data_IF_199271361583
#
_entry.id   IF_199271361583
#
_cell.length_a   1.000
_cell.length_b   1.000
_cell.length_c   1.000
_cell.angle_alpha   90.00
_cell.angle_beta   90.00
_cell.angle_gamma   90.00
#
_symmetry.space_group_name_H-M   'P 1'
#
loop_
_entity.id
_entity.type
_entity.pdbx_description
1 polymer ?
#
# COMPACT_ATOMS: atom_id res chain seq x y z
N UNK A 1 30.22 -1.06 -0.72
CA UNK A 1 29.23 -0.38 -1.13
C UNK A 1 28.29 -0.85 -0.33
N UNK A 2 27.58 0.13 0.08
CA UNK A 2 26.07 -0.08 1.28
C UNK A 2 25.15 -0.53 0.32
N UNK A 3 24.68 -1.97 0.89
CA UNK A 3 23.17 -2.14 -0.02
C UNK A 3 22.54 -1.61 0.40
N UNK A 4 21.62 -1.42 0.01
CA UNK A 4 20.03 -0.72 0.34
C UNK A 4 19.36 -1.23 0.95
N UNK A 5 18.47 -0.96 2.11
CA UNK A 5 17.71 -1.51 3.04
C UNK A 5 16.88 -1.96 2.42
N UNK A 6 15.96 -2.75 2.63
CA UNK A 6 14.77 -2.88 2.32
C UNK A 6 13.24 -2.97 3.39
N UNK A 7 12.62 -2.55 3.15
CA UNK A 7 11.80 -2.41 4.11
C UNK A 7 9.86 -3.13 3.57
N UNK A 8 9.51 -4.00 4.57
CA UNK A 8 8.52 -4.12 4.40
C UNK A 8 7.22 -3.91 5.05
N UNK A 9 6.34 -3.21 4.67
CA UNK A 9 5.15 -2.78 5.55
C UNK A 9 4.18 -3.29 5.08
N UNK A 10 3.73 -4.37 6.38
CA UNK A 10 2.29 -5.09 6.09
C UNK A 10 1.72 -4.53 6.66
N UNK A 11 0.34 -4.61 5.67
CA UNK A 11 -1.34 -4.33 6.22
C UNK A 11 -2.28 -5.66 6.43
N UNK A 12 -2.93 -5.33 7.06
CA UNK A 12 -3.90 -6.22 7.12
C UNK A 12 -5.63 -5.71 7.18
N UNK A 13 -5.41 -4.59 7.26
CA UNK A 13 -6.67 -4.00 7.60
C UNK A 13 -7.73 -3.60 6.21
N UNK A 14 -8.87 -4.51 6.21
CA UNK A 14 -9.99 -4.15 5.32
C UNK A 14 -9.92 -2.92 4.07
N UNK A 15 -9.25 -2.96 3.35
CA UNK A 15 -9.81 -1.34 2.79
C UNK A 15 -10.94 -1.00 2.45
N UNK A 16 -11.82 -1.79 2.21
CA UNK A 16 -13.33 -1.15 2.00
C UNK A 16 -13.93 -0.99 3.23
N UNK A 17 -14.03 -1.49 4.71
CA UNK A 17 -14.30 -0.65 5.72
C UNK A 17 -13.16 0.06 6.57
N UNK A 18 -11.85 -0.27 6.39
CA UNK A 18 -11.01 0.66 6.82
C UNK A 18 -10.10 1.43 5.72
N UNK A 19 -10.46 2.07 4.98
CA UNK A 19 -9.53 2.79 4.03
C UNK A 19 -8.30 3.63 4.49
N UNK A 20 -8.53 4.23 6.12
CA UNK A 20 -7.81 4.78 6.66
C UNK A 20 -6.19 4.44 6.86
N UNK A 21 -6.70 2.80 7.79
CA UNK A 21 -5.45 2.39 8.32
C UNK A 21 -4.90 1.61 6.96
N UNK A 22 -6.31 0.99 6.14
CA UNK A 22 -5.33 0.44 4.71
C UNK A 22 -4.30 1.33 4.31
N UNK A 23 -4.54 2.28 3.85
CA UNK A 23 -4.14 3.67 3.42
C UNK A 23 -2.27 3.77 3.92
N UNK A 24 -2.33 3.67 5.43
CA UNK A 24 -1.16 3.93 6.27
C UNK A 24 -0.27 3.33 5.62
N UNK A 25 0.04 1.93 5.04
CA UNK A 25 1.31 1.16 4.70
C UNK A 25 1.96 2.06 3.07
N UNK A 26 0.96 2.37 2.65
CA UNK A 26 1.73 2.86 1.42
C UNK A 26 1.97 4.32 1.56
N UNK A 27 1.51 5.08 2.76
CA UNK A 27 2.13 6.56 2.59
C UNK A 27 3.43 5.97 3.39
N UNK A 28 3.64 4.95 4.51
CA UNK A 28 4.99 4.61 4.78
C UNK A 28 6.01 4.49 3.81
N UNK A 29 5.65 3.23 3.13
CA UNK A 29 6.37 3.28 2.07
C UNK A 29 6.72 3.94 1.04
N UNK A 30 5.94 5.17 0.99
CA UNK A 30 6.14 6.14 0.01
C UNK A 30 7.56 7.23 0.62
N UNK A 31 7.12 7.33 2.07
CA UNK A 31 8.88 7.99 2.84
C UNK A 31 9.48 7.48 2.86
N UNK A 32 9.34 6.52 3.32
CA UNK A 32 11.16 5.90 3.35
C UNK A 32 11.54 5.50 1.74
N UNK A 33 10.99 5.26 0.56
CA UNK A 33 11.41 5.29 -0.61
C UNK A 33 12.08 6.60 -1.23
N UNK A 34 11.25 7.72 -0.75
CA UNK A 34 11.77 8.91 -0.56
C UNK A 34 13.11 9.55 0.28
N UNK A 35 13.85 8.47 1.21
CA UNK A 35 14.75 8.86 2.00
C UNK A 35 15.57 7.42 0.88
N UNK A 36 15.52 6.98 0.36
CA UNK A 36 16.39 6.34 -0.30
C UNK A 36 16.41 4.99 0.01
N UNK A 37 15.56 4.52 0.70
CA UNK A 37 15.13 3.22 1.05
C UNK A 37 14.53 2.59 -0.01
N UNK A 38 14.78 0.95 -0.26
CA UNK A 38 14.05 -0.12 -0.96
C UNK A 38 12.43 -0.16 0.08
N UNK A 39 11.22 0.12 -0.91
CA UNK A 39 9.92 -0.13 0.03
C UNK A 39 9.47 -1.14 -0.59
N UNK A 40 8.39 -2.13 0.28
CA UNK A 40 7.40 -2.88 -0.17
C UNK A 40 6.36 -2.98 0.64
N UNK A 41 4.91 -3.18 0.16
CA UNK A 41 4.18 -2.97 0.79
C UNK A 41 3.50 -4.47 0.74
N UNK A 42 3.20 -5.10 1.60
CA UNK A 42 2.72 -6.61 1.32
C UNK A 42 1.00 -6.32 1.93
N UNK A 43 0.57 -7.29 1.43
CA UNK A 43 -0.84 -7.21 1.73
C UNK A 43 -1.26 -8.74 2.26
N UNK A 44 -1.53 -8.55 3.42
CA UNK A 44 -1.56 -9.83 4.06
C UNK A 44 -3.67 -9.91 4.68
N UNK A 45 -4.13 -10.79 5.25
CA UNK A 45 -5.73 -10.70 5.68
C UNK A 45 -6.43 -10.37 4.49
N UNK A 46 -7.08 -9.13 5.33
CA UNK A 46 -8.20 -9.01 4.68
C UNK A 46 -8.08 -7.72 3.77
N UNK A 47 -6.36 -7.30 3.91
CA UNK A 47 -6.19 -6.30 2.71
C UNK A 47 -5.90 -6.66 1.40
N UNK A 48 -5.69 -8.32 1.12
CA UNK A 48 -5.69 -8.39 -0.15
C UNK A 48 -6.80 -8.63 -1.18
N UNK A 49 -7.92 -7.81 -0.19
CA UNK A 49 -9.21 -7.53 -0.89
C UNK A 49 -9.29 -6.70 -1.89
N UNK A 50 -7.89 -5.85 -1.94
CA UNK A 50 -7.42 -4.53 -2.69
C UNK A 50 -7.89 -4.81 -4.17
N UNK A 51 -6.95 -6.36 -4.21
CA UNK A 51 -6.81 -6.66 -5.55
C UNK A 51 -7.97 -7.05 -6.26
N UNK A 52 -9.26 -7.31 -5.41
CA UNK A 52 -10.57 -7.72 -5.79
C UNK A 52 -11.13 -6.32 -6.52
N UNK A 53 -11.75 -6.13 -7.71
CA UNK A 53 -12.89 -5.18 -8.11
C UNK A 53 -13.53 -4.48 -7.19
N UNK A 54 -13.86 -4.72 -6.16
CA UNK A 54 -15.34 -4.60 -5.60
C UNK A 54 -14.39 -4.22 -3.77
N UNK A 55 -12.88 -4.52 -3.83
CA UNK A 55 -12.47 -4.29 -2.64
C UNK A 55 -12.34 -3.14 -1.90
N UNK A 56 -12.70 -2.03 -2.73
CA UNK A 56 -12.73 -0.85 -2.19
C UNK A 56 -14.43 0.05 -1.97
N UNK A 57 -14.64 0.97 -1.34
CA UNK A 57 -15.74 1.31 -0.71
C UNK A 57 -15.82 2.31 -2.50
N UNK A 58 -16.57 2.19 -2.99
CA UNK A 58 -17.36 3.79 -4.09
C UNK A 58 -17.41 4.88 -3.41
N UNK A 59 -16.61 5.53 -2.56
CA UNK A 59 -16.29 6.63 -1.96
C UNK A 59 -14.56 7.44 -1.98
N UNK A 60 -14.49 8.61 -1.83
CA UNK A 60 -13.56 9.44 -2.41
C UNK A 60 -12.27 9.08 -2.06
N UNK A 61 -12.45 8.06 -0.72
CA UNK A 61 -11.09 7.69 0.25
C UNK A 61 -10.89 6.22 -0.41
N UNK A 62 -12.32 5.37 -0.64
CA UNK A 62 -11.79 4.31 -1.28
C UNK A 62 -11.30 3.91 -2.28
N UNK A 63 -11.80 5.07 -3.62
CA UNK A 63 -11.59 5.67 -4.60
C UNK A 63 -9.32 6.10 -4.63
N UNK A 64 -9.16 6.58 -3.61
CA UNK A 64 -8.08 7.36 -3.70
C UNK A 64 -7.12 6.34 -3.45
N UNK A 65 -7.43 5.57 -1.96
CA UNK A 65 -6.71 4.08 -1.61
C UNK A 65 -6.32 3.59 -2.46
N UNK A 66 -7.31 3.25 -3.83
CA UNK A 66 -6.75 2.36 -4.98
C UNK A 66 -6.07 2.64 -5.72
N UNK A 67 -6.12 4.08 -6.34
CA UNK A 67 -5.23 4.76 -6.72
C UNK A 67 -3.91 4.48 -6.75
N UNK A 68 -3.81 5.50 -5.02
CA UNK A 68 -2.55 4.74 -4.79
C UNK A 68 -1.79 3.57 -4.48
N UNK A 69 -2.31 2.41 -4.99
CA UNK A 69 -2.70 1.01 -4.37
C UNK A 69 -1.83 0.53 -5.67
N UNK A 70 -2.45 1.09 -6.56
CA UNK A 70 -2.46 0.56 -8.58
C UNK A 70 -1.68 1.76 -9.17
N UNK A 71 -0.80 2.73 -8.60
CA UNK A 71 -0.10 3.50 -9.21
C UNK A 71 0.99 3.28 -9.98
N UNK A 72 1.31 3.06 -11.52
CA UNK A 72 2.42 3.10 -12.08
C UNK A 72 3.79 3.14 -11.67
N UNK A 73 3.67 4.71 -11.09
CA UNK A 73 5.04 5.39 -10.73
C UNK A 73 5.38 5.25 -9.78
N UNK A 74 4.55 4.48 -8.30
CA UNK A 74 4.73 4.24 -7.44
C UNK A 74 6.47 3.95 -6.53
N UNK A 75 6.48 4.37 -5.88
CA UNK A 75 8.44 4.21 -5.66
C UNK A 75 8.19 3.10 -4.60
N UNK A 76 7.50 2.48 -4.55
CA UNK A 76 7.25 1.17 -3.52
C UNK A 76 6.61 -0.14 -4.64
N UNK A 77 7.02 -1.22 -4.30
CA UNK A 77 5.82 -2.56 -4.62
C UNK A 77 4.85 -2.83 -3.96
N UNK A 78 3.73 -3.51 -4.09
CA UNK A 78 2.78 -3.97 -4.07
C UNK A 78 2.92 -5.43 -3.79
N UNK A 79 2.87 -6.21 -2.88
CA UNK A 79 2.87 -7.83 -2.97
C UNK A 79 1.69 -8.53 -2.52
N UNK A 80 1.15 -9.73 -2.09
CA UNK A 80 0.66 -10.67 -2.00
C UNK A 80 1.21 -11.28 -0.98
#
# INVERSE_FOLDING_TARGET
MTARRHLVFFTTADPRTDPGPAGQGYHFAAVAARTGLSAEVRLAGDAVRLARPDGVADTPDGRALRARALEPDAPYVVSL
#
